data_IF_799627115482
#
_entry.id   IF_799627115482
#
_cell.length_a   1.000
_cell.length_b   1.000
_cell.length_c   1.000
_cell.angle_alpha   90.00
_cell.angle_beta   90.00
_cell.angle_gamma   90.00
#
_symmetry.space_group_name_H-M   'P 1'
#
loop_
_entity.id
_entity.type
_entity.pdbx_description
1 polymer ?
#
# COMPACT_ATOMS: atom_id res chain seq x y z
N UNK A 1 5.67 -12.94 11.17
CA UNK A 1 5.65 -11.29 11.03
C UNK A 1 5.37 -10.75 9.66
N UNK A 2 4.70 -9.89 9.86
CA UNK A 2 4.40 -9.65 8.23
C UNK A 2 5.23 -8.11 8.23
N UNK A 3 5.02 -7.18 7.34
CA UNK A 3 5.53 -6.03 6.99
C UNK A 3 4.72 -4.61 6.43
N UNK A 4 4.25 -3.84 7.44
CA UNK A 4 3.00 -2.94 7.12
C UNK A 4 3.94 -1.79 6.00
N UNK A 5 3.03 -1.81 5.31
CA UNK A 5 3.71 -0.09 4.58
C UNK A 5 2.22 0.50 4.76
N UNK A 6 2.80 1.82 5.56
CA UNK A 6 1.57 2.69 6.02
C UNK A 6 1.87 4.11 4.81
N UNK A 7 0.53 4.42 5.11
CA UNK A 7 0.69 5.86 3.37
C UNK A 7 -0.37 6.94 4.13
N UNK A 8 0.00 7.99 4.15
CA UNK A 8 -0.96 9.15 4.40
C UNK A 8 -1.38 10.10 3.49
N UNK A 9 -2.68 10.18 3.50
CA UNK A 9 -3.53 10.76 2.87
C UNK A 9 -2.89 11.88 2.10
N UNK A 10 -2.90 12.31 0.88
CA UNK A 10 -2.57 13.60 0.76
C UNK A 10 -4.04 14.34 0.06
N UNK A 11 -4.82 13.99 0.38
CA UNK A 11 -5.87 15.11 0.71
C UNK A 11 -6.52 15.48 -0.80
N UNK A 12 -6.06 14.50 -1.90
CA UNK A 12 -6.59 14.35 -2.97
C UNK A 12 -8.26 13.73 -3.30
N UNK A 13 -8.89 14.43 -4.48
CA UNK A 13 -10.46 13.87 -4.76
C UNK A 13 -10.28 12.15 -5.30
N UNK A 14 -11.42 12.02 -4.82
CA UNK A 14 -12.07 10.77 -5.46
C UNK A 14 -11.41 10.24 -7.14
N UNK A 15 -11.52 11.31 -7.41
CA UNK A 15 -11.48 11.63 -8.74
C UNK A 15 -10.09 11.23 -9.44
N UNK A 16 -9.51 12.05 -8.66
CA UNK A 16 -8.14 12.14 -8.69
C UNK A 16 -7.18 10.98 -8.73
N UNK A 17 -8.10 10.15 -7.89
CA UNK A 17 -7.18 9.08 -7.15
C UNK A 17 -7.84 7.68 -8.31
N UNK A 18 -9.12 8.07 -8.48
CA UNK A 18 -9.56 7.08 -9.70
C UNK A 18 -8.93 6.78 -10.76
N UNK A 19 -8.09 8.19 -11.68
CA UNK A 19 -7.68 8.47 -12.33
C UNK A 19 -6.47 7.79 -12.34
N UNK A 20 -5.61 7.24 -11.61
CA UNK A 20 -4.31 6.52 -11.45
C UNK A 20 -4.50 5.12 -10.81
N UNK A 21 -5.75 4.95 -10.40
CA UNK A 21 -6.06 3.64 -9.43
C UNK A 21 -5.32 2.46 -10.93
N UNK A 22 -5.80 2.71 -12.49
CA UNK A 22 -5.78 1.20 -12.75
C UNK A 22 -4.04 0.90 -12.65
N UNK A 23 -3.60 1.94 -13.04
CA UNK A 23 -1.48 1.85 -12.96
C UNK A 23 -1.60 1.25 -11.30
N UNK A 24 -1.94 1.76 -10.41
CA UNK A 24 -1.36 1.60 -9.23
C UNK A 24 -2.36 -0.28 -9.13
N UNK A 25 -3.13 -0.97 -9.44
CA UNK A 25 -3.71 -2.15 -9.74
C UNK A 25 -2.91 -2.78 -10.28
N UNK A 26 -2.48 -2.48 -11.58
CA UNK A 26 -1.66 -3.34 -12.73
C UNK A 26 -0.17 -3.08 -12.30
N UNK A 27 0.05 -2.52 -11.28
CA UNK A 27 2.06 -2.44 -10.62
C UNK A 27 1.61 -3.48 -9.54
N UNK A 28 0.35 -3.27 -8.67
CA UNK A 28 0.03 -4.52 -7.60
C UNK A 28 0.26 -5.74 -7.95
N UNK A 29 -0.43 -6.27 -8.82
CA UNK A 29 -1.23 -7.47 -9.46
C UNK A 29 0.17 -8.58 -9.41
N UNK A 30 1.12 -8.00 -10.09
CA UNK A 30 2.51 -9.14 -10.12
C UNK A 30 2.99 -9.53 -8.57
N UNK A 31 2.99 -8.45 -7.49
CA UNK A 31 3.42 -8.84 -6.17
C UNK A 31 2.08 -9.84 -5.43
N UNK A 32 0.92 -9.36 -5.84
CA UNK A 32 -0.22 -10.46 -5.25
C UNK A 32 0.06 -11.60 -5.89
N UNK A 33 -0.02 -12.23 -7.09
CA UNK A 33 0.15 -13.30 -7.86
C UNK A 33 1.67 -13.92 -7.14
N UNK A 34 2.71 -12.81 -6.84
CA UNK A 34 3.80 -13.99 -6.25
C UNK A 34 3.89 -14.32 -4.66
N UNK A 35 2.63 -13.62 -4.27
CA UNK A 35 2.20 -14.17 -2.75
C UNK A 35 2.45 -13.46 -2.43
N UNK A 36 3.98 -12.41 -2.63
CA UNK A 36 4.07 -10.65 -2.05
C UNK A 36 2.87 -9.89 -0.73
N UNK A 37 1.57 -9.81 -1.09
CA UNK A 37 0.97 -8.99 -0.62
C UNK A 37 0.02 -9.67 0.17
N UNK A 38 -0.38 -9.70 1.43
CA UNK A 38 -1.33 -10.24 2.00
C UNK A 38 -2.80 -9.45 1.90
N UNK A 39 -2.64 -8.07 1.89
CA UNK A 39 -3.56 -7.29 1.92
C UNK A 39 -3.39 -5.78 1.46
N UNK A 40 -4.09 -5.38 0.94
CA UNK A 40 -3.65 -4.07 0.73
C UNK A 40 -5.37 -3.17 0.31
N UNK A 41 -5.41 -2.26 0.51
CA UNK A 41 -6.62 -1.09 1.23
C UNK A 41 -6.47 0.31 1.49
N UNK A 42 -7.57 0.91 1.41
CA UNK A 42 -7.59 2.31 2.31
C UNK A 42 -8.17 2.29 3.26
N UNK A 43 -7.51 2.83 4.54
CA UNK A 43 -8.49 3.51 5.75
C UNK A 43 -9.52 4.00 5.10
N UNK A 44 -11.02 3.50 5.94
CA UNK A 44 -12.35 4.11 5.38
C UNK A 44 -12.51 5.36 6.58
N UNK A 45 -12.12 5.71 7.65
CA UNK A 45 -12.34 6.22 8.81
C UNK A 45 -11.32 7.32 8.92
N UNK A 46 -11.16 8.18 9.83
CA UNK A 46 -10.44 9.51 9.92
C UNK A 46 -9.83 9.87 9.27
N UNK A 47 -8.35 10.45 8.72
CA UNK A 47 -8.04 10.90 7.68
C UNK A 47 -7.95 10.36 6.33
N UNK A 48 -8.17 9.12 6.64
CA UNK A 48 -7.81 8.57 5.05
C UNK A 48 -6.66 7.57 5.53
N UNK A 49 -5.85 7.70 4.41
CA UNK A 49 -4.39 6.90 4.05
C UNK A 49 -4.71 5.44 3.72
N UNK A 50 -3.72 4.71 3.41
CA UNK A 50 -4.00 3.35 3.57
C UNK A 50 -2.90 2.17 4.15
N UNK A 51 -3.09 1.19 4.09
CA UNK A 51 -2.22 0.01 4.41
C UNK A 51 -1.46 -1.00 3.22
N UNK A 52 -0.97 -1.93 2.92
CA UNK A 52 -0.66 -2.72 2.66
C UNK A 52 0.09 -3.51 3.50
N UNK A 53 -0.03 -5.35 3.57
CA UNK A 53 0.87 -5.84 4.23
C UNK A 53 1.97 -6.81 3.13
N UNK A 54 2.90 -6.81 3.67
CA UNK A 54 3.70 -7.99 2.82
C UNK A 54 4.62 -8.99 3.97
N UNK A 55 5.18 -9.93 2.70
CA UNK A 55 5.64 -10.94 3.74
C UNK A 55 6.86 -10.96 4.07
N UNK A 56 7.66 -10.02 3.22
CA UNK A 56 9.12 -9.35 3.17
C UNK A 56 9.42 -8.18 3.10
N UNK A 57 10.26 -7.58 3.90
CA UNK A 57 10.50 -6.44 3.46
C UNK A 57 11.04 -5.58 2.20
N UNK A 58 11.92 -6.70 1.84
CA UNK A 58 12.39 -6.52 0.01
C UNK A 58 11.27 -5.99 -0.51
N UNK A 59 9.90 -6.73 -0.42
CA UNK A 59 8.72 -6.53 -1.30
C UNK A 59 8.03 -5.76 -0.77
N UNK A 60 7.89 -4.87 0.52
CA UNK A 60 7.59 -3.80 0.88
C UNK A 60 8.16 -2.35 0.21
N UNK A 61 9.43 -2.78 0.46
CA UNK A 61 10.15 -1.69 -0.19
C UNK A 61 10.30 -1.58 -1.97
N UNK A 62 10.57 -2.28 -2.30
CA UNK A 62 10.15 -2.48 -4.06
C UNK A 62 9.01 -1.75 -4.19
N UNK A 63 7.70 -2.25 -3.55
CA UNK A 63 6.16 -1.56 -3.50
C UNK A 63 6.04 -0.24 -3.89
N UNK A 64 7.03 0.42 -2.52
CA UNK A 64 6.75 1.44 -2.56
C UNK A 64 7.62 2.74 -3.43
N UNK A 65 8.86 1.96 -4.14
CA UNK A 65 9.50 2.62 -4.74
C UNK A 65 8.84 2.47 -6.25
N UNK A 66 8.13 2.21 -6.45
CA UNK A 66 6.88 1.92 -7.94
C UNK A 66 5.54 2.40 -7.93
N UNK A 67 4.97 2.35 -6.65
CA UNK A 67 3.97 2.29 -6.56
C UNK A 67 3.26 3.37 -7.68
N UNK A 68 2.34 3.65 -8.30
CA UNK A 68 1.17 4.71 -9.21
C UNK A 68 0.99 5.83 -8.02
N UNK A 69 0.24 5.35 -7.00
CA UNK A 69 -0.16 6.20 -5.68
C UNK A 69 0.97 7.13 -5.09
N UNK A 70 2.15 6.50 -4.79
CA UNK A 70 3.22 7.25 -4.12
C UNK A 70 3.86 7.91 -5.30
N UNK A 71 4.49 7.64 -6.49
CA UNK A 71 5.40 8.32 -7.71
C UNK A 71 4.11 9.41 -7.95
N UNK A 72 3.03 8.87 -7.89
CA UNK A 72 1.96 10.79 -8.58
C UNK A 72 1.14 11.11 -7.23
N UNK A 73 1.66 11.34 -6.11
CA UNK A 73 1.24 12.02 -4.96
C UNK A 73 -0.01 12.07 -4.21
N UNK A 74 -0.26 10.60 -4.33
CA UNK A 74 -2.21 10.57 -3.81
C UNK A 74 -1.54 10.07 -2.34
N UNK A 75 -0.42 9.69 -2.06
CA UNK A 75 0.23 9.61 -0.94
C UNK A 75 0.98 10.44 -0.41
N UNK A 76 1.00 11.41 0.89
CA UNK A 76 1.77 12.65 1.26
C UNK A 76 3.16 11.96 1.66
N UNK A 77 2.98 10.93 2.53
CA UNK A 77 3.66 10.74 2.96
C UNK A 77 4.05 8.92 3.42
N UNK A 78 5.04 7.98 3.66
CA UNK A 78 5.10 5.88 3.64
C UNK A 78 6.11 6.25 4.81
N UNK A 79 5.10 5.13 5.49
CA UNK A 79 6.73 4.41 6.38
C UNK A 79 6.43 2.70 6.37
N UNK A 80 7.61 2.08 6.24
CA UNK A 80 7.06 0.33 6.64
C UNK A 80 7.54 0.33 8.17
N UNK A 81 6.57 -0.90 8.81
CA UNK A 81 6.75 -1.12 10.05
C UNK A 81 6.76 -2.79 10.00
N UNK A 82 7.88 -3.31 10.88
CA UNK A 82 7.54 -4.61 11.02
C UNK A 82 6.47 -5.13 12.22
N UNK A 83 5.65 -6.10 11.96
CA UNK A 83 4.78 -6.07 12.46
C UNK A 83 4.68 -7.54 12.89
N UNK A 84 4.73 -8.27 14.14
CA UNK A 84 5.44 -9.09 14.80
C UNK A 84 4.22 -10.08 15.06
N UNK A 85 2.60 -10.10 14.33
CA UNK A 85 1.48 -10.91 14.32
C UNK A 85 1.51 -11.99 14.55
N UNK A 86 1.05 -12.62 15.76
CA UNK A 86 0.27 -14.00 15.74
C UNK A 86 -1.02 -14.29 15.33
N UNK A 87 -0.94 -15.39 14.56
CA UNK A 87 -1.91 -15.59 13.61
C UNK A 87 -2.83 -16.65 14.95
N UNK A 88 -4.27 -16.13 15.77
CA UNK A 88 -4.91 -16.79 16.11
C UNK A 88 -5.69 -17.45 15.22
N UNK A 89 -6.11 -18.94 15.11
CA UNK A 89 -6.96 -19.76 14.58
C UNK A 89 -7.90 -20.53 15.57
#
# INVERSE_FOLDING_TARGET
MLYALLGTSAGKTRDEIMAVYPRHKAFMQPFADRGDIVGIGPFLDGDGGNMALFRSREAAEEFAKGDPFILEGMVKSWSIKAWGDVILT
#
